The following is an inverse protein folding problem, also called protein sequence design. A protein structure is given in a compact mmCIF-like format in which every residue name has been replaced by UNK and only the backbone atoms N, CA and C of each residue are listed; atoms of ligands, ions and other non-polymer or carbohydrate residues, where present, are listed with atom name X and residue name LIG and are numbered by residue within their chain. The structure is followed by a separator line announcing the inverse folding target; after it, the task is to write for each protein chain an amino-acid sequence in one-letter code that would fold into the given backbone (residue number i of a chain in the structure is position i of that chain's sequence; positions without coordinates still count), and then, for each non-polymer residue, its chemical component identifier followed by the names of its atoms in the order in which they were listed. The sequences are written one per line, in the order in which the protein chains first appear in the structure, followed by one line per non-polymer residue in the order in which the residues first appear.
data_IF_201939358182
#
_entry.id   IF_201939358182
#
_cell.length_a   1.000
_cell.length_b   1.000
_cell.length_c   1.000
_cell.angle_alpha   90.00
_cell.angle_beta   90.00
_cell.angle_gamma   90.00
#
_symmetry.space_group_name_H-M   'P 1'
#
loop_
_entity.id
_entity.type
_entity.pdbx_description
1 polymer ?
#
# COMPACT_ATOMS: atom_id res chain seq x y z
N UNK A 1 16.68 -12.48 -7.81
CA UNK A 1 17.06 -11.06 -6.84
C UNK A 1 15.48 -10.58 -6.88
N UNK A 2 14.99 -10.58 -5.50
CA UNK A 2 13.61 -9.60 -6.04
C UNK A 2 13.69 -7.97 -5.53
N UNK A 3 12.99 -7.37 -5.91
CA UNK A 3 12.84 -5.91 -5.90
C UNK A 3 11.40 -5.52 -5.06
N UNK A 4 11.82 -4.76 -3.92
CA UNK A 4 10.52 -4.10 -3.19
C UNK A 4 10.50 -2.76 -3.43
N UNK A 5 9.75 -2.48 -4.62
CA UNK A 5 9.20 -1.39 -4.76
C UNK A 5 8.35 -0.35 -3.35
N UNK A 6 8.70 0.46 -2.79
CA UNK A 6 8.06 1.20 -1.60
C UNK A 6 7.61 2.80 -1.71
N UNK A 7 6.19 2.54 -2.04
CA UNK A 7 5.83 4.15 -2.79
C UNK A 7 4.78 4.85 -1.66
N UNK A 8 5.14 5.83 -1.91
CA UNK A 8 3.94 7.00 -1.44
C UNK A 8 2.58 6.85 -1.83
N UNK A 9 1.33 7.13 -1.09
CA UNK A 9 0.75 7.46 -1.84
C UNK A 9 -0.50 8.72 -1.65
N UNK A 10 0.39 9.63 -1.52
CA UNK A 10 0.25 11.08 -0.84
C UNK A 10 -0.34 11.21 0.53
N UNK A 11 -1.07 12.70 0.52
CA UNK A 11 -1.91 13.12 1.37
C UNK A 11 -3.46 12.36 1.62
N UNK A 12 -3.70 11.79 0.32
CA UNK A 12 -5.48 12.67 -0.34
C UNK A 12 -5.64 11.32 -1.23
N UNK A 13 -6.28 11.60 -1.76
CA UNK A 13 -6.79 11.27 -2.90
C UNK A 13 -5.63 10.98 -4.18
N UNK A 14 -6.23 10.69 -5.73
CA UNK A 14 -5.09 10.43 -6.95
C UNK A 14 -4.75 11.87 -7.17
N UNK A 15 -4.94 13.03 -6.95
CA UNK A 15 -4.52 14.41 -6.91
C UNK A 15 -2.93 14.86 -6.12
N UNK A 16 -3.15 13.54 -4.86
CA UNK A 16 -1.78 14.04 -4.20
C UNK A 16 -0.60 12.40 -4.54
N UNK A 17 -1.00 11.54 -6.10
CA UNK A 17 0.11 10.79 -6.07
C UNK A 17 0.68 11.18 -7.28
N UNK A 18 2.02 11.31 -6.95
CA UNK A 18 3.10 11.27 -7.88
C UNK A 18 3.08 10.49 -8.92
N UNK A 19 3.30 11.15 -10.10
CA UNK A 19 3.21 10.18 -11.39
C UNK A 19 4.06 8.89 -11.52
N UNK A 20 4.96 8.93 -10.94
CA UNK A 20 6.03 7.71 -10.52
C UNK A 20 5.55 6.98 -9.55
N UNK A 21 4.16 7.34 -8.89
CA UNK A 21 3.41 6.10 -7.98
C UNK A 21 2.93 5.58 -8.82
N UNK A 22 1.75 6.82 -9.53
CA UNK A 22 1.13 6.01 -10.24
C UNK A 22 1.79 4.87 -11.16
N UNK A 23 2.64 5.21 -12.23
CA UNK A 23 3.55 4.00 -12.80
C UNK A 23 3.61 2.51 -12.30
N UNK A 24 4.49 2.82 -11.18
CA UNK A 24 4.19 1.47 -10.28
C UNK A 24 3.63 0.71 -9.70
N UNK A 25 2.53 1.57 -9.58
CA UNK A 25 0.93 0.82 -8.78
C UNK A 25 0.00 0.03 -10.10
N UNK A 26 0.74 1.33 -11.37
CA UNK A 26 0.29 0.21 -12.60
C UNK A 26 0.99 -1.29 -12.89
N UNK A 27 1.90 -1.36 -13.24
CA UNK A 27 3.29 -2.23 -13.86
C UNK A 27 3.40 -2.96 -12.60
N UNK A 28 3.37 -3.22 -11.51
CA UNK A 28 4.04 -3.97 -10.24
C UNK A 28 2.90 -4.38 -9.87
N UNK A 29 3.19 -6.35 -9.37
CA UNK A 29 2.23 -7.26 -8.61
C UNK A 29 3.11 -8.03 -7.53
N UNK A 30 2.52 -8.47 -7.06
CA UNK A 30 1.60 -8.04 -5.90
C UNK A 30 1.65 -6.50 -5.43
N UNK A 31 0.48 -5.92 -5.12
CA UNK A 31 0.34 -4.48 -4.37
C UNK A 31 -0.13 -5.43 -3.00
N UNK A 32 0.72 -4.24 -2.29
CA UNK A 32 0.32 -4.25 -0.78
C UNK A 32 0.23 -2.85 -0.24
N UNK A 33 -0.81 -2.73 0.06
CA UNK A 33 -1.66 -1.39 1.11
C UNK A 33 -1.59 -2.01 2.23
N UNK A 34 -1.26 -0.12 3.33
CA UNK A 34 -0.61 -0.32 4.27
C UNK A 34 -2.52 -0.35 4.79
N UNK A 35 -3.19 -0.03 4.76
CA UNK A 35 -5.02 0.13 4.87
C UNK A 35 -5.36 0.48 3.49
N UNK A 36 -7.22 -0.03 3.34
CA UNK A 36 -7.90 0.46 2.70
C UNK A 36 -8.35 1.70 2.83
N UNK A 37 -8.25 2.42 3.89
CA UNK A 37 -8.72 3.53 4.11
C UNK A 37 -8.40 5.04 3.70
N UNK A 38 -7.14 4.48 2.72
CA UNK A 38 -6.67 5.52 2.01
C UNK A 38 -7.38 6.16 1.04
N UNK A 39 -7.54 7.53 0.89
CA UNK A 39 -8.74 7.81 -0.54
C UNK A 39 -8.32 7.26 -1.91
N UNK A 40 -7.14 6.97 -2.22
CA UNK A 40 -6.67 6.42 -3.15
C UNK A 40 -7.19 5.28 -3.55
N UNK A 41 -7.54 4.42 -3.09
CA UNK A 41 -8.13 2.69 -3.32
C UNK A 41 -9.19 3.25 -4.19
N UNK A 42 -10.51 4.47 -4.14
CA UNK A 42 -11.49 4.45 -5.32
C UNK A 42 -10.85 4.52 -6.12
N UNK A 43 -9.35 4.91 -6.45
CA UNK A 43 -8.70 5.16 -7.84
C UNK A 43 -8.03 4.10 -8.22
N UNK A 44 -7.44 3.07 -7.66
CA UNK A 44 -7.03 1.89 -7.63
C UNK A 44 -8.07 0.98 -8.55
N UNK A 45 -9.55 1.37 -7.59
CA UNK A 45 -10.31 0.05 -7.86
C UNK A 45 -11.19 0.47 -9.00
N UNK A 46 -11.25 1.82 -9.29
CA UNK A 46 -11.80 2.36 -10.38
C UNK A 46 -11.17 2.30 -11.59
N UNK A 47 -9.88 1.87 -11.35
CA UNK A 47 -8.97 1.34 -12.86
C UNK A 47 -8.55 0.06 -12.86
N UNK A 48 -9.20 -0.83 -12.07
CA UNK A 48 -9.57 -2.30 -11.90
C UNK A 48 -7.72 -2.91 -11.53
N UNK A 49 -6.92 -1.76 -10.66
CA UNK A 49 -5.57 -2.61 -9.91
C UNK A 49 -6.02 -3.10 -8.68
N UNK A 50 -5.84 -4.70 -8.80
CA UNK A 50 -5.39 -5.33 -7.60
C UNK A 50 -4.94 -4.86 -6.51
N UNK A 51 -5.20 -4.81 -5.68
CA UNK A 51 -4.19 -5.10 -4.31
C UNK A 51 -4.75 -5.70 -3.08
N UNK A 52 -3.40 -6.29 -2.03
CA UNK A 52 -4.07 -6.02 -0.82
C UNK A 52 -3.73 -5.86 -0.33
N UNK A 53 -4.65 -5.41 1.56
CA UNK A 53 -4.44 -4.45 2.44
C UNK A 53 -4.73 -5.30 3.43
N UNK A 54 -3.55 -4.40 4.33
CA UNK A 54 -2.76 -5.29 5.32
C UNK A 54 -3.29 -4.56 6.69
N UNK A 55 -4.67 -4.06 6.95
CA UNK A 55 -5.41 -3.58 7.65
C UNK A 55 -5.93 -4.36 8.97
N UNK A 56 -5.67 -5.81 8.90
CA UNK A 56 -5.26 -6.82 9.82
C UNK A 56 -4.67 -6.73 10.65
N UNK A 57 -3.25 -6.21 10.31
CA UNK A 57 -1.94 -6.21 10.95
C UNK A 57 -2.55 -4.92 12.31
N UNK A 58 -3.42 -4.18 12.19
CA UNK A 58 -3.21 -3.17 12.86
C UNK A 58 -4.33 -3.58 13.79
N UNK A 59 -5.35 -4.58 13.71
CA UNK A 59 -6.24 -5.08 14.79
C UNK A 59 -5.02 -5.90 15.71
N UNK A 60 -4.36 -6.56 14.84
CA UNK A 60 -3.27 -7.90 15.83
C UNK A 60 -2.00 -7.03 16.60
N UNK A 61 -1.77 -5.87 16.41
CA UNK A 61 -0.48 -5.22 17.14
C UNK A 61 -1.10 -4.44 18.34
N UNK A 62 -0.25 -4.41 19.27
CA UNK A 62 -0.20 -3.81 20.23
C UNK A 62 0.02 -2.13 20.35
N UNK A 63 1.05 -2.20 19.69
CA UNK A 63 2.00 -0.59 19.64
C UNK A 63 2.21 -0.39 17.86
N UNK A 64 2.94 0.82 17.66
CA UNK A 64 2.95 1.26 16.33
C UNK A 64 4.04 0.55 15.55
N UNK A 65 5.26 0.31 16.12
CA UNK A 65 5.99 -0.52 16.33
C UNK A 65 6.20 -2.03 15.88
N UNK A 66 5.12 -2.19 16.86
CA UNK A 66 4.71 -4.23 16.73
C UNK A 66 3.91 -3.96 15.04
N UNK A 67 3.20 -2.95 14.71
CA UNK A 67 2.55 -3.02 13.26
C UNK A 67 3.39 -2.59 12.29
N UNK A 68 4.38 -2.15 12.25
CA UNK A 68 5.33 -1.58 11.53
C UNK A 68 6.56 -2.96 11.10
N UNK A 69 6.71 -4.17 12.07
CA UNK A 69 7.60 -5.20 12.67
C UNK A 69 6.96 -5.99 11.56
N UNK A 70 5.41 -6.03 12.01
CA UNK A 70 4.69 -7.11 11.10
C UNK A 70 4.67 -7.10 9.31
N UNK A 71 4.44 -5.72 9.01
CA UNK A 71 4.35 -5.80 7.74
C UNK A 71 6.05 -5.96 6.95
N UNK A 72 6.59 -5.29 8.09
CA UNK A 72 8.28 -5.62 7.48
C UNK A 72 8.34 -7.13 7.13
N UNK A 73 8.11 -8.02 8.01
CA UNK A 73 8.24 -9.38 8.29
C UNK A 73 7.92 -10.18 7.33
N UNK A 74 6.42 -9.73 6.58
CA UNK A 74 5.86 -10.25 5.16
C UNK A 74 6.49 -10.37 4.53
N UNK A 75 7.15 -9.29 3.66
CA UNK A 75 7.96 -8.72 2.48
C UNK A 75 9.18 -8.48 2.55
N UNK A 76 9.76 -9.32 3.68
CA UNK A 76 11.01 -9.93 3.57
C UNK A 76 11.19 -11.25 3.42
#
# INVERSE_FOLDING_TARGET
MATIYLVGLGPGGKEGLALGAVEVLEKVSPLLLKTRKHPVVSFLQGKGISFEALDYFYEQADTCEDYCERIASLVV
#
